data_IF_745363247318
#
_entry.id   IF_745363247318
#
_cell.length_a   1.000
_cell.length_b   1.000
_cell.length_c   1.000
_cell.angle_alpha   90.00
_cell.angle_beta   90.00
_cell.angle_gamma   90.00
#
_symmetry.space_group_name_H-M   'P 1'
#
loop_
_entity.id
_entity.type
_entity.pdbx_description
1 polymer ?
#
# COMPACT_ATOMS: atom_id res chain seq x y z
N UNK A 1 16.70 -32.60 -4.63
CA UNK A 1 15.86 -31.26 -4.88
C UNK A 1 15.89 -30.62 -6.38
N UNK A 2 16.71 -31.84 -6.88
CA UNK A 2 17.14 -31.54 -8.57
C UNK A 2 15.38 -31.18 -9.45
N UNK A 3 14.38 -31.26 -8.61
CA UNK A 3 13.08 -31.02 -9.51
C UNK A 3 11.95 -30.24 -9.70
N UNK A 4 12.63 -29.06 -8.46
CA UNK A 4 11.74 -28.25 -7.98
C UNK A 4 11.64 -27.17 -9.11
N UNK A 5 10.45 -26.72 -9.81
CA UNK A 5 10.21 -25.74 -10.97
C UNK A 5 9.61 -24.33 -10.23
N UNK A 6 8.76 -24.77 -9.89
CA UNK A 6 8.20 -23.07 -8.82
C UNK A 6 7.68 -23.42 -7.17
N UNK A 7 7.98 -22.10 -6.75
CA UNK A 7 8.12 -22.47 -5.53
C UNK A 7 6.79 -21.50 -4.79
N UNK A 8 5.68 -21.45 -4.34
CA UNK A 8 4.79 -21.13 -3.37
C UNK A 8 5.19 -20.44 -2.01
N UNK A 9 5.23 -19.44 -1.87
CA UNK A 9 5.39 -19.18 -0.50
C UNK A 9 4.31 -18.26 -0.05
N UNK A 10 3.08 -18.87 1.00
CA UNK A 10 2.52 -18.25 1.78
C UNK A 10 3.34 -17.27 2.34
N UNK A 11 3.26 -16.10 3.06
CA UNK A 11 4.34 -14.83 3.85
C UNK A 11 3.24 -14.78 4.98
N UNK A 12 3.66 -15.72 6.38
CA UNK A 12 3.71 -15.17 7.70
C UNK A 12 3.82 -14.07 8.23
N UNK A 13 3.86 -13.22 9.33
CA UNK A 13 4.41 -12.27 9.86
C UNK A 13 5.96 -13.54 10.74
N UNK A 14 5.76 -14.56 10.94
CA UNK A 14 7.02 -15.27 11.87
C UNK A 14 6.89 -16.51 11.36
N UNK A 15 5.80 -17.14 10.60
CA UNK A 15 5.78 -18.31 9.60
C UNK A 15 5.42 -18.54 8.38
N UNK A 16 6.34 -19.23 7.71
CA UNK A 16 6.18 -19.07 5.63
C UNK A 16 5.91 -20.73 5.76
N UNK A 17 5.22 -20.88 4.78
CA UNK A 17 4.55 -22.13 4.55
C UNK A 17 4.86 -21.91 2.68
N UNK A 18 5.59 -23.57 2.80
CA UNK A 18 5.65 -23.15 1.25
C UNK A 18 5.08 -24.67 0.35
N UNK A 19 5.14 -24.54 -1.13
CA UNK A 19 4.52 -25.41 -1.85
C UNK A 19 5.37 -25.50 -2.66
N UNK A 20 6.71 -26.62 -2.96
CA UNK A 20 7.49 -27.07 -4.21
C UNK A 20 6.49 -27.67 -5.21
N UNK A 21 6.49 -27.16 -6.53
CA UNK A 21 6.23 -28.43 -7.76
C UNK A 21 7.03 -28.21 -8.90
N UNK A 22 6.95 -29.76 -9.48
CA UNK A 22 7.92 -30.04 -10.52
C UNK A 22 7.22 -29.21 -11.77
N UNK A 23 7.51 -29.27 -12.95
CA UNK A 23 7.39 -29.02 -14.29
C UNK A 23 5.86 -29.25 -15.00
N UNK A 24 5.45 -30.59 -14.14
CA UNK A 24 3.71 -30.72 -14.84
C UNK A 24 3.27 -30.18 -13.08
N UNK A 25 3.52 -29.20 -12.31
CA UNK A 25 2.79 -29.03 -11.59
C UNK A 25 2.45 -30.06 -10.27
N UNK A 26 3.07 -31.19 -10.60
CA UNK A 26 2.93 -31.66 -9.00
C UNK A 26 3.54 -31.45 -7.54
N UNK A 27 2.67 -31.55 -6.65
CA UNK A 27 3.40 -31.20 -5.40
C UNK A 27 5.00 -32.34 -5.16
N UNK A 28 5.79 -31.43 -4.85
CA UNK A 28 7.35 -32.59 -4.22
C UNK A 28 7.62 -32.13 -3.27
N UNK A 29 7.13 -30.84 -2.49
CA UNK A 29 7.75 -30.51 -1.08
C UNK A 29 6.95 -29.87 -0.41
N UNK A 30 6.38 -29.52 0.80
CA UNK A 30 5.95 -28.39 1.78
C UNK A 30 6.35 -28.87 2.82
N UNK A 31 6.64 -27.69 3.35
CA UNK A 31 7.29 -27.40 5.14
C UNK A 31 6.69 -26.08 5.22
N UNK A 32 6.88 -25.83 6.70
CA UNK A 32 6.92 -24.60 7.23
C UNK A 32 8.35 -24.60 8.07
N UNK A 33 8.45 -23.09 7.63
CA UNK A 33 9.69 -22.14 7.85
C UNK A 33 9.65 -21.33 8.87
N UNK A 34 10.47 -21.08 9.70
CA UNK A 34 10.97 -19.52 10.38
C UNK A 34 11.48 -18.81 9.03
N UNK A 35 11.42 -17.78 9.19
CA UNK A 35 12.24 -16.71 8.40
C UNK A 35 13.90 -16.63 8.46
N UNK A 36 13.81 -16.99 9.16
CA UNK A 36 16.39 -17.60 8.65
C UNK A 36 15.96 -18.75 7.80
N UNK A 37 15.42 -19.56 8.85
CA UNK A 37 15.63 -21.27 8.06
C UNK A 37 14.97 -21.21 6.43
N UNK A 38 14.16 -20.57 6.39
CA UNK A 38 13.15 -20.22 5.19
C UNK A 38 14.62 -19.64 3.85
N UNK A 39 15.22 -18.92 4.11
CA UNK A 39 16.42 -18.05 3.48
C UNK A 39 17.63 -19.21 3.27
N UNK A 40 18.04 -19.79 4.50
CA UNK A 40 18.76 -20.44 4.43
C UNK A 40 18.67 -22.02 3.35
N UNK A 41 17.03 -22.90 3.55
CA UNK A 41 16.85 -23.49 2.56
C UNK A 41 16.81 -22.94 1.35
N UNK A 42 16.14 -22.17 0.97
CA UNK A 42 16.02 -21.04 -0.63
C UNK A 42 17.46 -21.00 -0.88
N UNK A 43 18.57 -20.15 -0.26
CA UNK A 43 20.21 -20.09 -0.12
C UNK A 43 20.66 -21.42 -0.86
N UNK A 44 20.27 -22.78 -0.85
CA UNK A 44 21.15 -24.15 -1.40
C UNK A 44 19.86 -24.64 -2.09
N UNK A 45 18.61 -23.81 -2.66
CA UNK A 45 18.74 -24.55 -3.62
C UNK A 45 18.83 -23.90 -5.02
N UNK A 46 18.41 -24.45 -6.37
CA UNK A 46 18.90 -24.14 -7.51
C UNK A 46 17.97 -22.85 -8.11
N UNK A 47 18.82 -21.93 -8.34
CA UNK A 47 17.96 -20.76 -9.08
C UNK A 47 16.74 -21.47 -9.69
N UNK A 48 15.53 -20.97 -9.05
CA UNK A 48 13.93 -21.35 -9.49
C UNK A 48 13.28 -19.50 -9.55
N UNK A 49 11.88 -20.37 -10.39
CA UNK A 49 10.87 -19.06 -10.04
C UNK A 49 10.44 -19.35 -8.16
N UNK A 50 9.78 -18.25 -7.87
CA UNK A 50 9.12 -18.04 -6.56
C UNK A 50 8.53 -17.44 -6.21
N UNK A 51 7.26 -17.52 -6.55
CA UNK A 51 5.93 -16.78 -5.97
C UNK A 51 5.23 -16.81 -4.86
N UNK A 52 5.05 -15.35 -4.36
CA UNK A 52 4.42 -15.13 -3.66
C UNK A 52 3.25 -13.88 -3.74
N UNK A 53 2.26 -13.75 -2.87
CA UNK A 53 1.16 -13.11 -2.66
C UNK A 53 1.51 -11.73 -2.37
N UNK A 54 1.50 -10.12 -3.06
CA UNK A 54 1.77 -9.04 -3.04
C UNK A 54 1.24 -8.36 -1.16
N UNK A 55 1.63 -8.95 -0.34
CA UNK A 55 1.34 -8.32 1.06
C UNK A 55 2.62 -7.81 2.04
N UNK A 56 2.47 -7.78 3.63
CA UNK A 56 3.58 -7.25 4.26
C UNK A 56 4.34 -7.86 4.24
N UNK A 57 5.81 -7.06 3.73
CA UNK A 57 7.04 -8.00 3.66
C UNK A 57 7.27 -8.69 2.35
N UNK A 58 6.54 -8.70 1.27
CA UNK A 58 6.56 -9.89 0.10
C UNK A 58 8.03 -8.85 -0.73
N UNK A 59 7.81 -7.56 -0.82
CA UNK A 59 9.14 -7.17 -1.63
C UNK A 59 10.18 -6.89 -1.07
N UNK A 60 10.47 -7.12 0.34
CA UNK A 60 11.95 -7.29 1.26
C UNK A 60 11.85 -8.81 1.01
N UNK A 61 11.00 -9.70 0.97
CA UNK A 61 11.53 -10.57 0.14
C UNK A 61 12.17 -11.14 -0.91
N UNK A 62 11.15 -10.45 -1.84
CA UNK A 62 11.54 -10.63 -3.50
C UNK A 62 12.87 -10.36 -3.56
N UNK A 63 13.24 -9.54 -2.96
CA UNK A 63 14.36 -8.43 -3.12
C UNK A 63 15.53 -9.44 -2.69
N UNK A 64 14.98 -9.83 -1.56
CA UNK A 64 16.27 -10.99 -0.76
C UNK A 64 16.67 -12.45 -2.16
N UNK A 65 15.13 -12.51 -2.22
CA UNK A 65 15.36 -13.65 -3.22
C UNK A 65 15.80 -12.98 -4.99
N UNK A 66 15.87 -12.54 -4.95
CA UNK A 66 16.80 -11.67 -6.27
C UNK A 66 18.42 -11.69 -6.09
N UNK A 67 18.73 -11.40 -4.70
CA UNK A 67 19.64 -11.73 -4.75
C UNK A 67 20.50 -12.77 -4.32
N UNK A 68 19.74 -13.75 -4.23
CA UNK A 68 20.19 -15.06 -4.20
C UNK A 68 20.12 -15.91 -5.48
N UNK A 69 19.65 -14.99 -6.32
CA UNK A 69 20.03 -16.06 -7.49
C UNK A 69 18.17 -16.23 -7.80
N UNK A 70 17.26 -16.13 -7.31
CA UNK A 70 16.12 -16.57 -7.58
C UNK A 70 15.36 -15.56 -8.51
N UNK A 71 14.24 -15.95 -9.34
CA UNK A 71 13.17 -15.59 -9.99
C UNK A 71 11.91 -15.24 -9.12
N UNK A 72 11.70 -13.81 -8.31
CA UNK A 72 10.65 -13.88 -7.60
C UNK A 72 8.99 -13.41 -8.33
N UNK A 73 8.19 -13.43 -8.39
CA UNK A 73 6.95 -12.67 -8.72
C UNK A 73 5.63 -12.90 -7.57
N UNK A 74 5.67 -11.89 -7.49
CA UNK A 74 4.51 -11.15 -6.89
C UNK A 74 3.30 -11.18 -7.60
N UNK A 75 2.38 -11.75 -6.53
CA UNK A 75 1.01 -11.80 -7.18
C UNK A 75 -0.06 -10.59 -6.42
N UNK A 76 -0.82 -10.00 -6.67
CA UNK A 76 -1.55 -9.52 -5.98
C UNK A 76 -2.70 -10.18 -5.36
N UNK A 77 -3.53 -10.32 -4.16
CA UNK A 77 -4.51 -11.02 -3.16
C UNK A 77 -5.81 -11.20 -4.10
N UNK A 78 -6.11 -10.51 -5.17
CA UNK A 78 -6.94 -10.77 -5.49
C UNK A 78 -7.32 -12.10 -6.57
N UNK A 79 -5.84 -11.69 -7.52
CA UNK A 79 -5.70 -12.53 -8.21
C UNK A 79 -5.08 -14.03 -7.77
N UNK A 80 -4.99 -14.11 -6.61
CA UNK A 80 -4.49 -15.87 -5.85
C UNK A 80 -6.16 -16.46 -5.27
N UNK A 81 -7.20 -15.73 -4.93
CA UNK A 81 -8.14 -15.85 -3.95
C UNK A 81 -8.92 -16.89 -4.82
N UNK A 82 -8.81 -17.00 -6.04
CA UNK A 82 -10.10 -17.54 -7.19
C UNK A 82 -9.21 -19.29 -6.96
N UNK A 83 -7.73 -19.22 -6.76
CA UNK A 83 -7.33 -20.78 -6.57
C UNK A 83 -7.62 -21.39 -5.11
N UNK A 84 -8.00 -20.48 -4.47
CA UNK A 84 -7.81 -21.41 -2.75
C UNK A 84 -9.01 -22.47 -2.89
N UNK A 85 -9.26 -23.60 -2.54
CA UNK A 85 -9.84 -24.52 -3.07
C UNK A 85 -11.12 -25.03 -1.62
N UNK A 86 -10.64 -24.85 -0.21
CA UNK A 86 -11.08 -25.08 0.75
C UNK A 86 -10.93 -23.98 2.08
N UNK A 87 -11.41 -24.50 3.00
CA UNK A 87 -11.29 -23.45 4.00
C UNK A 87 -9.75 -23.10 4.58
N UNK A 88 -9.15 -21.83 5.02
CA UNK A 88 -8.26 -21.15 5.26
C UNK A 88 -7.23 -22.02 6.12
N UNK A 89 -6.26 -22.66 5.20
CA UNK A 89 -5.29 -23.22 6.00
C UNK A 89 -3.87 -22.73 4.71
N UNK A 90 -2.77 -22.78 5.98
CA UNK A 90 -1.72 -22.14 5.12
C UNK A 90 -0.94 -22.85 3.81
N UNK A 91 -1.02 -23.93 4.24
CA UNK A 91 -0.33 -24.84 3.00
C UNK A 91 -1.64 -24.93 1.81
N UNK A 92 -2.55 -24.41 2.01
CA UNK A 92 -3.35 -24.44 0.97
C UNK A 92 -2.88 -23.35 0.22
N UNK A 93 -2.59 -22.18 0.95
CA UNK A 93 -3.01 -20.54 0.21
C UNK A 93 -1.20 -20.95 -0.28
N UNK A 94 -0.27 -21.61 0.14
CA UNK A 94 0.69 -21.52 -0.84
C UNK A 94 0.79 -22.43 -2.39
N UNK A 95 -0.01 -23.27 -2.06
CA UNK A 95 -0.64 -24.00 -3.45
C UNK A 95 -1.66 -23.05 -4.20
N UNK A 96 -2.36 -22.70 -3.98
CA UNK A 96 -3.01 -21.69 -4.70
C UNK A 96 -2.26 -20.54 -5.12
N UNK A 97 -0.96 -20.47 -4.80
CA UNK A 97 0.05 -19.08 -5.22
C UNK A 97 0.63 -19.92 -6.09
N UNK A 98 1.04 -21.02 -6.10
CA UNK A 98 1.41 -21.76 -7.04
C UNK A 98 0.75 -22.17 -8.35
N UNK A 99 -0.60 -22.22 -8.38
CA UNK A 99 -1.47 -22.54 -9.24
C UNK A 99 -1.92 -21.36 -9.90
N UNK A 100 -1.74 -19.85 -9.04
CA UNK A 100 -1.95 -18.69 -9.95
C UNK A 100 -0.73 -18.30 -10.50
N UNK A 101 0.48 -18.30 -10.18
CA UNK A 101 1.38 -18.34 -10.86
C UNK A 101 2.19 -19.19 -12.01
N UNK A 102 1.35 -20.07 -12.01
CA UNK A 102 1.52 -21.12 -13.16
C UNK A 102 0.41 -20.82 -14.59
N UNK A 103 -0.55 -19.62 -14.26
CA UNK A 103 -1.43 -19.40 -15.54
C UNK A 103 -0.73 -18.55 -16.61
N UNK A 104 -0.87 -18.67 -17.56
CA UNK A 104 0.04 -17.68 -18.32
C UNK A 104 -0.71 -16.11 -18.81
N UNK A 105 -1.86 -16.10 -18.17
CA UNK A 105 -2.24 -14.60 -18.36
C UNK A 105 -1.98 -14.05 -16.81
N UNK A 106 -1.37 -14.47 -15.84
CA UNK A 106 -0.99 -14.02 -15.02
C UNK A 106 -0.30 -12.87 -14.82
N UNK A 107 -0.62 -11.65 -13.89
CA UNK A 107 0.01 -10.44 -13.88
C UNK A 107 0.59 -10.25 -12.63
N UNK A 108 1.85 -9.97 -13.05
CA UNK A 108 2.79 -9.92 -11.33
C UNK A 108 2.88 -8.70 -11.10
N UNK A 109 2.87 -8.03 -9.69
CA UNK A 109 3.63 -7.03 -9.40
C UNK A 109 4.81 -6.78 -8.92
N UNK A 110 5.73 -5.84 -9.66
CA UNK A 110 7.41 -5.45 -9.25
C UNK A 110 7.47 -5.58 -8.10
N UNK A 111 8.49 -6.17 -8.10
CA UNK A 111 9.32 -5.81 -6.43
C UNK A 111 9.72 -3.90 -6.43
N UNK A 112 9.37 -3.73 -5.25
CA UNK A 112 9.87 -2.16 -5.47
C UNK A 112 10.80 -2.11 -4.69
N UNK A 113 11.78 -1.37 -5.11
CA UNK A 113 13.47 -0.96 -4.08
C UNK A 113 13.13 -0.38 -2.85
N UNK A 114 14.40 -0.37 -2.33
CA UNK A 114 14.32 0.10 -0.91
C UNK A 114 13.49 1.53 -0.69
N UNK A 115 14.22 2.18 -1.73
CA UNK A 115 13.74 3.71 -2.02
C UNK A 115 12.29 4.20 -1.86
N UNK A 116 11.56 3.16 -2.69
CA UNK A 116 10.48 2.96 -3.00
C UNK A 116 9.06 2.86 -1.90
N UNK A 117 10.29 1.85 -1.48
CA UNK A 117 9.38 1.70 -0.05
C UNK A 117 9.48 2.72 1.13
N UNK A 118 10.51 3.01 0.96
CA UNK A 118 10.71 4.65 2.11
C UNK A 118 9.75 5.64 1.55
N UNK A 119 9.57 6.05 0.33
CA UNK A 119 8.88 6.83 -0.09
C UNK A 119 7.39 6.71 -0.11
N UNK A 120 6.76 5.32 -0.29
CA UNK A 120 5.73 4.69 0.18
C UNK A 120 5.49 4.97 2.13
N UNK A 121 6.17 4.34 2.57
CA UNK A 121 6.06 4.78 3.93
C UNK A 121 5.95 6.53 4.59
N UNK A 122 6.86 7.39 3.64
CA UNK A 122 6.51 8.68 3.86
C UNK A 122 5.45 8.91 3.09
N UNK A 123 4.81 8.64 2.32
CA UNK A 123 3.14 9.17 1.41
C UNK A 123 2.41 8.34 2.98
N UNK A 124 2.12 7.37 3.19
CA UNK A 124 1.46 7.20 4.50
C UNK A 124 1.32 7.27 5.63
N UNK A 125 2.29 7.95 6.27
CA UNK A 125 2.55 8.78 7.51
C UNK A 125 2.15 9.68 7.03
N UNK A 126 2.11 10.98 6.10
CA UNK A 126 1.93 12.20 5.75
C UNK A 126 -0.09 12.20 5.56
N UNK A 127 -0.14 10.85 4.96
CA UNK A 127 -1.87 10.57 4.90
C UNK A 127 -2.80 10.39 6.27
N UNK A 128 -2.29 9.41 7.18
CA UNK A 128 -2.50 9.41 8.54
C UNK A 128 -2.15 10.69 9.28
N UNK A 129 -1.01 11.41 9.13
CA UNK A 129 -1.17 12.89 9.85
C UNK A 129 -2.32 13.77 9.22
N UNK A 130 -2.97 13.48 7.53
CA UNK A 130 -3.86 14.47 7.73
C UNK A 130 -5.03 13.93 8.28
N UNK A 131 -5.49 12.95 8.39
CA UNK A 131 -6.77 12.31 8.62
C UNK A 131 -6.71 12.34 10.07
N UNK A 132 -5.67 12.40 10.79
CA UNK A 132 -5.85 12.46 12.36
C UNK A 132 -6.10 14.39 12.68
N UNK A 133 -5.83 15.15 11.54
CA UNK A 133 -5.89 16.30 11.65
C UNK A 133 -7.46 17.13 11.81
N UNK A 134 -8.08 16.27 10.79
CA UNK A 134 -9.43 15.95 9.98
C UNK A 134 -10.37 15.50 11.62
N UNK A 135 -9.43 14.44 11.86
CA UNK A 135 -10.21 13.93 13.13
C UNK A 135 -10.54 14.86 14.25
N UNK A 136 -8.96 15.05 14.70
CA UNK A 136 -9.43 16.82 15.56
C UNK A 136 -10.38 17.63 15.72
N UNK A 137 -10.36 17.86 14.41
CA UNK A 137 -11.28 19.35 14.05
C UNK A 137 -12.55 18.54 14.39
N UNK A 138 -13.19 17.59 13.63
CA UNK A 138 -14.19 17.25 14.23
C UNK A 138 -15.24 16.69 15.63
N UNK A 139 -13.70 16.25 16.00
CA UNK A 139 -13.88 16.21 17.42
C UNK A 139 -13.98 17.93 18.36
N UNK A 140 -12.93 18.75 18.29
CA UNK A 140 -13.50 19.57 18.71
C UNK A 140 -15.16 20.08 18.52
N UNK A 141 -15.63 20.13 16.82
CA UNK A 141 -17.17 20.55 16.62
C UNK A 141 -18.05 19.79 17.16
N UNK A 142 -17.82 18.15 17.55
CA UNK A 142 -18.67 17.32 18.52
C UNK A 142 -18.97 17.84 20.04
N UNK A 143 -17.35 18.58 20.27
CA UNK A 143 -17.70 18.69 21.60
C UNK A 143 -18.59 20.17 21.91
N UNK A 144 -18.41 20.91 21.37
CA UNK A 144 -18.75 22.56 21.28
C UNK A 144 -20.40 22.41 20.94
N UNK A 145 -20.54 21.44 20.12
CA UNK A 145 -21.96 21.08 19.95
C UNK A 145 -22.66 20.81 20.91
N UNK A 146 -22.44 19.87 21.66
CA UNK A 146 -22.95 19.38 23.19
C UNK A 146 -23.03 20.14 24.31
N UNK A 147 -22.43 21.55 23.44
CA UNK A 147 -22.97 22.81 24.49
C UNK A 147 -23.54 24.03 23.68
N UNK A 148 -24.54 23.06 22.92
CA UNK A 148 -25.31 23.95 21.45
C UNK A 148 -24.89 25.34 21.28
N UNK A 149 -22.75 25.40 20.84
CA UNK A 149 -21.86 25.80 19.98
C UNK A 149 -21.81 25.25 18.76
N UNK A 150 -22.47 25.89 17.71
CA UNK A 150 -22.26 25.64 16.31
C UNK A 150 -21.09 26.70 15.56
N UNK A 151 -20.22 26.14 15.18
CA UNK A 151 -18.63 26.34 14.83
C UNK A 151 -18.85 26.38 12.77
N UNK A 152 -18.63 26.83 11.86
CA UNK A 152 -18.45 26.32 10.50
C UNK A 152 -17.68 25.52 10.12
N UNK A 153 -18.22 24.44 9.25
CA UNK A 153 -17.17 23.37 9.07
C UNK A 153 -15.44 23.47 9.06
N UNK A 154 -14.70 22.89 9.05
CA UNK A 154 -13.41 22.36 8.85
C UNK A 154 -13.06 23.60 10.18
N UNK A 155 -11.66 24.26 9.49
CA UNK A 155 -10.21 24.83 10.74
C UNK A 155 -11.14 26.27 11.35
N UNK A 156 -12.17 26.27 11.34
CA UNK A 156 -12.71 27.56 11.81
C UNK A 156 -12.55 27.30 13.13
N UNK A 157 -13.21 26.23 13.87
CA UNK A 157 -12.82 25.91 15.04
C UNK A 157 -11.71 26.00 16.09
N UNK A 158 -10.22 25.86 15.10
CA UNK A 158 -9.20 26.43 14.97
C UNK A 158 -9.10 28.04 15.76
N UNK A 159 -9.21 28.20 14.12
CA UNK A 159 -8.97 30.23 14.39
C UNK A 159 -9.78 30.84 15.16
N UNK A 160 -11.01 29.97 15.82
CA UNK A 160 -12.03 30.94 16.06
C UNK A 160 -12.06 30.71 17.89
N UNK A 161 -11.06 29.56 18.33
CA UNK A 161 -11.47 28.85 19.47
C UNK A 161 -11.40 30.27 20.61
N UNK A 162 -10.55 31.03 20.39
CA UNK A 162 -10.23 32.12 21.74
C UNK A 162 -11.53 33.21 21.96
N UNK A 163 -12.12 33.23 20.93
CA UNK A 163 -13.69 34.08 20.60
C UNK A 163 -14.44 32.90 21.52
N UNK A 164 -14.28 31.90 20.79
CA UNK A 164 -15.48 30.65 21.12
C UNK A 164 -15.86 30.57 23.10
N UNK A 165 -14.11 30.47 23.08
CA UNK A 165 -14.00 30.36 24.63
C UNK A 165 -14.47 31.44 25.80
N UNK A 166 -14.39 32.94 24.86
CA UNK A 166 -14.98 34.27 25.84
C UNK A 166 -16.31 34.50 25.70
N UNK A 167 -16.54 34.21 24.63
CA UNK A 167 -18.34 34.18 24.47
C UNK A 167 -18.99 33.32 25.16
N UNK A 168 -18.43 32.17 25.57
CA UNK A 168 -19.44 31.25 26.02
C UNK A 168 -18.82 30.61 27.46
N UNK A 169 -19.99 30.95 28.21
CA UNK A 169 -19.57 29.82 29.43
C UNK A 169 -19.16 28.41 29.86
N UNK A 170 -18.38 28.20 29.26
CA UNK A 170 -17.99 26.78 29.55
C UNK A 170 -17.30 26.18 30.90
N UNK A 171 -17.69 25.12 31.33
CA UNK A 171 -16.94 24.35 32.17
C UNK A 171 -15.43 24.67 31.82
N UNK A 172 -14.06 24.70 32.72
CA UNK A 172 -13.10 25.12 32.64
C UNK A 172 -12.07 23.91 32.63
N UNK A 173 -12.35 23.14 32.40
CA UNK A 173 -12.12 21.28 32.04
C UNK A 173 -12.13 21.35 30.58
N UNK A 174 -13.35 21.35 30.56
CA UNK A 174 -13.76 21.00 28.61
C UNK A 174 -12.60 22.39 28.02
N UNK A 175 -12.71 23.63 28.28
CA UNK A 175 -12.37 24.79 27.44
C UNK A 175 -10.45 24.38 27.40
N UNK A 176 -9.87 23.72 28.70
CA UNK A 176 -8.56 23.51 28.61
C UNK A 176 -8.43 22.26 27.25
N UNK A 177 -9.52 20.76 27.90
CA UNK A 177 -9.21 20.20 26.60
C UNK A 177 -9.37 20.83 25.11
N UNK A 178 -10.12 21.37 24.93
CA UNK A 178 -10.09 22.06 23.77
C UNK A 178 -9.18 23.13 23.10
N UNK A 179 -8.16 23.75 24.38
CA UNK A 179 -7.21 23.67 23.94
C UNK A 179 -6.09 23.27 23.76
N UNK A 180 -5.53 22.30 24.22
CA UNK A 180 -5.34 20.68 24.05
C UNK A 180 -5.04 20.74 22.59
N UNK A 181 -6.08 20.48 21.95
CA UNK A 181 -6.36 19.76 20.65
C UNK A 181 -6.08 20.80 19.76
N UNK A 182 -6.61 22.23 20.06
CA UNK A 182 -5.77 23.57 19.68
C UNK A 182 -4.10 22.88 19.11
N UNK A 183 -3.54 22.76 20.18
CA UNK A 183 -1.91 22.68 20.17
C UNK A 183 -1.69 21.49 19.08
N UNK A 184 -2.66 20.39 19.33
CA UNK A 184 -2.45 18.66 18.79
C UNK A 184 -2.68 19.70 17.19
N UNK A 185 -3.55 19.88 16.56
CA UNK A 185 -3.55 20.53 15.74
C UNK A 185 -2.87 20.95 14.97
N UNK A 186 -2.49 22.41 15.83
CA UNK A 186 -0.42 22.58 15.09
C UNK A 186 0.20 21.93 14.60
N UNK A 187 0.83 21.17 16.10
CA UNK A 187 1.44 20.34 15.68
C UNK A 187 1.48 19.74 14.48
N UNK A 188 -0.14 18.80 14.34
CA UNK A 188 0.11 18.32 12.88
C UNK A 188 0.43 18.89 11.61
N UNK A 189 -0.19 19.85 11.72
CA UNK A 189 0.43 21.04 10.34
C UNK A 189 1.70 21.27 10.04
N UNK A 190 2.45 21.33 11.38
CA UNK A 190 3.60 21.58 11.03
C UNK A 190 4.48 20.21 10.26
N UNK A 191 3.85 18.68 11.27
CA UNK A 191 4.61 17.36 10.71
C UNK A 191 3.91 17.22 9.38
N UNK A 192 2.82 17.72 8.87
CA UNK A 192 2.82 17.33 7.41
C UNK A 192 3.51 18.14 6.40
N UNK A 193 3.77 19.87 7.09
CA UNK A 193 4.24 20.36 5.99
C UNK A 193 5.68 20.10 5.95
N UNK A 194 6.54 19.42 6.99
CA UNK A 194 7.93 18.86 7.25
C UNK A 194 7.36 17.63 6.45
N UNK A 195 6.92 17.11 6.26
CA UNK A 195 6.88 15.64 4.98
C UNK A 195 6.41 16.22 3.41
N UNK A 196 5.59 17.12 3.43
CA UNK A 196 5.50 18.08 2.20
C UNK A 196 6.26 18.36 1.52
N UNK A 197 7.90 18.42 2.33
CA UNK A 197 9.48 19.28 2.26
C UNK A 197 10.08 18.41 1.50
N UNK A 198 10.25 17.41 2.38
CA UNK A 198 10.65 15.77 2.32
C UNK A 198 10.39 15.36 1.11
N UNK A 199 9.27 15.37 0.84
CA UNK A 199 8.47 14.84 -0.29
C UNK A 199 9.07 15.21 -1.73
N UNK A 200 9.24 17.09 -1.38
CA UNK A 200 9.19 17.62 -2.61
C UNK A 200 10.82 17.89 -3.31
N UNK A 201 12.06 17.86 -2.00
CA UNK A 201 13.34 16.95 -2.33
C UNK A 201 13.18 16.46 -2.61
N UNK A 202 12.80 15.00 -2.42
CA UNK A 202 12.96 13.84 -3.42
C UNK A 202 12.85 13.84 -4.76
N UNK A 203 10.72 14.72 -4.70
CA UNK A 203 11.04 14.54 -6.22
C UNK A 203 11.76 15.94 -7.02
N UNK A 204 12.30 16.74 -6.73
CA UNK A 204 13.31 17.42 -7.26
C UNK A 204 14.62 16.57 -7.83
N UNK A 205 15.26 15.37 -7.05
CA UNK A 205 16.15 14.08 -7.27
C UNK A 205 15.28 13.72 -8.61
N UNK A 206 13.78 13.41 -8.71
CA UNK A 206 13.61 12.36 -9.65
C UNK A 206 13.28 12.87 -11.05
N UNK A 207 13.97 12.17 -11.97
CA UNK A 207 13.66 12.83 -13.29
C UNK A 207 12.07 11.87 -13.99
N UNK A 208 11.29 10.76 -13.19
CA UNK A 208 10.01 10.26 -13.89
C UNK A 208 9.15 11.70 -13.05
N UNK A 209 9.49 12.02 -11.89
CA UNK A 209 8.76 12.68 -11.05
C UNK A 209 8.58 13.94 -11.71
N UNK A 210 9.51 14.78 -12.54
CA UNK A 210 9.79 16.09 -12.67
C UNK A 210 9.03 16.44 -14.33
N UNK A 211 9.09 15.23 -15.22
CA UNK A 211 7.81 14.95 -16.29
C UNK A 211 7.02 14.67 -15.85
N UNK A 212 6.53 14.43 -15.06
CA UNK A 212 4.88 14.25 -14.79
C UNK A 212 4.57 15.60 -14.15
N UNK A 213 5.40 16.61 -13.58
CA UNK A 213 5.30 17.44 -12.81
C UNK A 213 4.37 18.63 -14.37
N UNK A 214 5.61 18.40 -16.00
CA UNK A 214 5.15 18.90 -16.55
C UNK A 214 3.43 19.03 -17.13
N UNK A 215 3.35 18.03 -16.65
CA UNK A 215 1.40 17.51 -17.20
C UNK A 215 0.61 18.85 -15.96
N UNK A 216 -0.71 19.36 -16.66
CA UNK A 216 -1.37 20.33 -15.91
C UNK A 216 -2.15 19.30 -15.17
N UNK A 217 -2.03 20.16 -13.91
CA UNK A 217 -3.20 19.40 -12.38
C UNK A 217 -2.76 18.27 -11.91
N UNK A 218 -1.05 18.11 -12.46
CA UNK A 218 -0.27 17.37 -11.80
C UNK A 218 0.19 17.98 -10.95
N UNK A 219 -0.09 17.57 -9.35
CA UNK A 219 0.94 18.49 -8.28
C UNK A 219 2.04 17.83 -7.84
N UNK A 220 2.67 18.02 -7.21
CA UNK A 220 3.99 17.15 -5.98
C UNK A 220 3.50 16.50 -5.58
N UNK A 221 2.56 15.83 -4.95
CA UNK A 221 2.31 14.89 -4.63
C UNK A 221 1.66 13.66 -5.10
N UNK A 222 1.18 13.99 -6.54
CA UNK A 222 0.41 13.92 -7.60
C UNK A 222 1.59 12.45 -7.81
N UNK A 223 2.45 13.54 -8.48
CA UNK A 223 3.68 13.49 -9.21
C UNK A 223 4.54 12.12 -8.12
N UNK A 224 4.88 12.64 -7.08
CA UNK A 224 5.77 11.78 -6.48
C UNK A 224 4.99 10.09 -6.20
N UNK A 225 3.86 9.87 -5.73
CA UNK A 225 3.09 8.84 -5.69
C UNK A 225 3.39 8.39 -7.03
N UNK A 226 2.74 8.66 -8.06
CA UNK A 226 2.54 8.03 -9.47
C UNK A 226 4.66 7.54 -9.70
N UNK A 227 5.57 8.09 -9.49
CA UNK A 227 6.50 7.90 -9.37
C UNK A 227 6.97 6.96 -9.01
N UNK A 228 6.89 6.55 -7.51
CA UNK A 228 7.24 5.77 -6.59
C UNK A 228 6.46 4.36 -7.07
N UNK A 229 4.69 4.10 -7.96
CA UNK A 229 4.78 3.26 -7.81
C UNK A 229 4.88 2.54 -9.10
N UNK A 230 5.28 3.18 -9.86
CA UNK A 230 5.47 3.10 -11.56
C UNK A 230 6.79 2.41 -11.60
N UNK A 231 7.85 2.94 -11.08
CA UNK A 231 8.95 2.57 -11.08
C UNK A 231 9.77 3.38 -12.34
N UNK A 232 10.17 1.99 -13.45
CA UNK A 232 10.71 2.17 -14.95
C UNK A 232 9.36 1.94 -15.49
N UNK A 233 7.88 1.65 -15.19
CA UNK A 233 7.27 1.53 -16.24
C UNK A 233 7.03 0.19 -16.81
N UNK A 234 8.25 -0.56 -17.33
CA UNK A 234 8.40 -1.57 -17.58
C UNK A 234 6.63 -2.80 -17.81
N UNK A 235 6.28 -2.83 -16.60
CA UNK A 235 5.50 -3.72 -16.00
C UNK A 235 3.91 -2.92 -16.88
N UNK A 236 3.92 -1.95 -17.58
CA UNK A 236 2.90 -2.12 -18.06
C UNK A 236 2.88 -1.69 -19.77
N UNK A 237 2.29 -2.67 -20.45
CA UNK A 237 2.14 -2.91 -21.48
C UNK A 237 1.95 -1.78 -22.87
N UNK A 238 1.11 -0.79 -22.45
CA UNK A 238 0.55 0.02 -23.19
C UNK A 238 0.27 1.45 -22.30
N UNK A 239 -0.21 2.69 -22.34
CA UNK A 239 -0.31 4.01 -21.40
C UNK A 239 -2.10 3.75 -21.09
N UNK A 240 -2.69 2.82 -21.64
CA UNK A 240 -3.86 2.44 -20.74
C UNK A 240 -3.89 1.42 -20.44
N UNK A 241 -3.45 0.50 -19.91
CA UNK A 241 -2.58 -0.37 -19.68
C UNK A 241 -2.37 0.58 -17.99
N UNK A 242 -1.73 1.22 -17.91
CA UNK A 242 -1.10 2.23 -17.06
C UNK A 242 -2.26 2.99 -16.78
N UNK A 243 -3.52 3.41 -17.04
CA UNK A 243 -4.50 4.29 -16.86
C UNK A 243 -5.59 3.61 -15.67
N UNK A 244 -5.55 2.15 -16.82
CA UNK A 244 -6.50 1.40 -16.03
C UNK A 244 -5.95 1.43 -14.36
N UNK A 245 -4.39 0.70 -14.24
CA UNK A 245 -4.01 0.48 -13.04
C UNK A 245 -3.51 1.47 -11.98
N UNK A 246 -4.26 3.20 -12.51
CA UNK A 246 -4.04 3.70 -11.33
C UNK A 246 -5.90 4.52 -11.25
N UNK A 247 -6.50 3.70 -11.93
CA UNK A 247 -8.35 4.11 -11.65
C UNK A 247 -8.75 5.11 -12.48
N UNK A 248 -7.42 5.44 -13.71
CA UNK A 248 -8.12 6.61 -14.64
C UNK A 248 -9.41 6.55 -15.65
N UNK A 249 -9.65 5.28 -15.27
CA UNK A 249 -10.74 4.43 -16.43
C UNK A 249 -12.00 4.46 -16.26
N UNK A 250 -12.91 4.44 -16.33
CA UNK A 250 -14.81 4.18 -15.95
C UNK A 250 -14.47 2.48 -15.77
N UNK A 251 -15.23 2.46 -14.84
CA UNK A 251 -15.55 0.96 -14.68
C UNK A 251 -16.51 0.57 -15.18
N UNK A 252 -16.08 -0.28 -16.38
CA UNK A 252 -16.94 -1.02 -16.79
C UNK A 252 -17.78 -2.26 -16.55
N UNK A 253 -19.34 -2.59 -16.95
CA UNK A 253 -19.76 -3.52 -16.45
C UNK A 253 -20.17 -3.61 -18.00
N UNK A 254 -20.32 -5.20 -18.50
CA UNK A 254 -21.03 -5.35 -19.54
C UNK A 254 -21.86 -7.02 -19.04
N UNK A 255 -23.06 -7.10 -19.44
CA UNK A 255 -24.05 -8.28 -19.59
C UNK A 255 -24.84 -7.80 -21.14
N UNK A 256 -24.70 -9.03 -21.18
CA UNK A 256 -26.02 -9.34 -22.71
C UNK A 256 -26.14 -8.43 -23.87
N UNK A 257 -24.53 -7.93 -24.11
CA UNK A 257 -24.21 -7.31 -24.81
C UNK A 257 -24.65 -5.87 -24.84
N UNK A 258 -25.14 -5.32 -23.61
CA UNK A 258 -24.86 -4.00 -23.19
C UNK A 258 -23.47 -3.69 -22.25
N UNK A 259 -22.53 -2.73 -22.74
CA UNK A 259 -21.92 -2.25 -21.89
C UNK A 259 -22.34 -1.03 -21.16
N UNK A 260 -22.17 -0.98 -19.67
CA UNK A 260 -22.41 0.59 -18.54
C UNK A 260 -20.91 0.42 -18.11
N UNK A 261 -20.70 2.12 -18.67
CA UNK A 261 -19.72 2.55 -18.08
C UNK A 261 -20.16 3.54 -16.41
N UNK A 262 -19.55 2.94 -15.42
CA UNK A 262 -19.75 3.57 -13.79
C UNK A 262 -18.28 4.54 -13.88
N UNK A 263 -19.28 5.27 -13.47
CA UNK A 263 -18.18 6.76 -13.20
C UNK A 263 -17.90 6.60 -11.52
#
# INVERSE_FOLDING_TARGET
>A
MENIALIGIDLGKNSFHIHCQDRRGKAVYRKKFTRPKLIEFLATCPATTIAMEACGGSHFMARKLEGLGHSPKLISPQFVRPFVKSNKNDFVDAEAICEAASRPSMRFVQPRTESQQAMRALHRVRESLVQDKVKTTNQMHAFLLEFGISVPRGAAVISRLSTILEDNSLPLYLSQLLLKLQQHYHYLVEQIKDLESQLKRKLDEDEVGQRLLSIPCVGTLTASTISTEIGDGKQYASSRDFAAATGLVPRQYSTGGRTTLLG
#
